data_IF_069370398814
#
_entry.id   IF_069370398814
#
_cell.length_a   1.000
_cell.length_b   1.000
_cell.length_c   1.000
_cell.angle_alpha   90.00
_cell.angle_beta   90.00
_cell.angle_gamma   90.00
#
_symmetry.space_group_name_H-M   'P 1'
#
loop_
_entity.id
_entity.type
_entity.pdbx_description
1 polymer ?
#
# COMPACT_ATOMS: atom_id res chain seq x y z
N UNK A 1 61.74 -17.45 -24.07
CA UNK A 1 61.04 -17.64 -25.23
C UNK A 1 59.61 -17.23 -24.35
N UNK A 2 58.51 -16.44 -25.21
CA UNK A 2 57.44 -16.09 -24.58
C UNK A 2 56.77 -15.96 -26.56
N UNK A 3 55.51 -16.32 -26.29
CA UNK A 3 54.59 -15.28 -26.57
C UNK A 3 53.18 -15.70 -25.89
N UNK A 4 52.13 -15.13 -24.96
CA UNK A 4 51.29 -13.52 -25.57
C UNK A 4 50.04 -14.20 -25.04
N UNK A 5 49.20 -12.95 -24.69
CA UNK A 5 47.99 -12.87 -24.12
C UNK A 5 46.39 -13.67 -25.22
N UNK A 6 45.58 -14.05 -23.82
CA UNK A 6 44.08 -13.72 -24.00
C UNK A 6 43.21 -14.05 -22.63
N UNK A 7 43.20 -12.36 -22.44
CA UNK A 7 41.48 -11.78 -22.84
C UNK A 7 40.55 -11.93 -22.31
N UNK A 8 40.13 -11.70 -21.42
CA UNK A 8 38.60 -11.14 -20.89
C UNK A 8 37.82 -12.11 -21.08
N UNK A 9 36.76 -12.53 -20.25
CA UNK A 9 34.81 -12.99 -20.29
C UNK A 9 34.41 -12.56 -18.95
N UNK A 10 33.76 -11.53 -18.11
CA UNK A 10 32.41 -11.91 -17.85
C UNK A 10 32.08 -12.09 -16.63
N UNK A 11 31.75 -11.35 -15.84
CA UNK A 11 30.85 -10.47 -16.24
C UNK A 11 29.73 -10.91 -16.23
N UNK A 12 28.90 -11.84 -15.24
CA UNK A 12 27.60 -12.33 -14.78
C UNK A 12 27.11 -12.34 -13.93
N UNK A 13 26.54 -11.20 -13.33
CA UNK A 13 25.09 -11.34 -12.11
C UNK A 13 25.52 -12.30 -11.30
N UNK A 14 25.51 -12.35 -10.50
CA UNK A 14 25.67 -12.50 -8.90
C UNK A 14 24.15 -11.66 -8.95
N UNK A 15 23.13 -12.42 -9.48
CA UNK A 15 21.49 -12.24 -9.21
C UNK A 15 21.33 -11.80 -7.45
N UNK A 16 21.67 -11.23 -6.90
CA UNK A 16 21.20 -10.99 -5.32
C UNK A 16 19.66 -10.55 -5.29
N UNK A 17 19.30 -11.88 -4.38
CA UNK A 17 17.88 -12.50 -4.23
C UNK A 17 17.20 -10.85 -4.41
N UNK A 18 16.59 -10.15 -5.01
CA UNK A 18 16.01 -9.68 -4.91
C UNK A 18 14.76 -9.70 -3.90
N UNK A 19 14.92 -8.81 -2.90
CA UNK A 19 14.28 -8.95 -1.50
C UNK A 19 13.20 -8.04 -1.99
N UNK A 20 12.22 -8.67 -2.75
CA UNK A 20 10.50 -8.10 -3.15
C UNK A 20 9.93 -7.71 -1.49
N UNK A 21 10.01 -6.27 -1.02
CA UNK A 21 8.93 -6.08 0.34
C UNK A 21 7.92 -5.37 -0.48
N UNK A 22 6.74 -6.21 -0.04
CA UNK A 22 5.36 -5.66 -0.03
C UNK A 22 5.39 -4.96 1.36
N UNK A 23 5.20 -2.98 1.30
CA UNK A 23 4.78 -2.69 2.79
C UNK A 23 3.28 -1.69 2.48
N UNK A 24 2.93 -1.84 3.68
CA UNK A 24 1.16 -1.14 3.36
C UNK A 24 1.42 0.37 3.83
N UNK A 25 0.79 1.45 3.45
CA UNK A 25 0.24 2.06 4.50
C UNK A 25 -1.11 2.52 3.95
N UNK A 26 -1.49 3.08 5.19
CA UNK A 26 -2.94 3.57 5.41
C UNK A 26 -3.78 4.65 5.47
N UNK A 27 -4.63 5.37 4.86
CA UNK A 27 -4.99 6.72 5.18
C UNK A 27 -6.61 6.67 5.52
N UNK A 28 -6.96 7.58 6.37
CA UNK A 28 -8.51 7.14 7.29
C UNK A 28 -8.96 8.74 6.86
N UNK A 29 -10.16 9.16 6.94
CA UNK A 29 -10.81 8.13 6.58
C UNK A 29 -11.05 8.05 4.91
N UNK A 30 -11.45 6.27 4.06
CA UNK A 30 -11.24 6.20 2.93
C UNK A 30 -12.54 7.28 1.51
N UNK A 31 -13.23 7.67 2.65
CA UNK A 31 -14.73 8.48 1.84
C UNK A 31 -14.60 9.69 2.59
N UNK A 32 -15.09 10.58 2.18
CA UNK A 32 -15.74 12.32 2.90
C UNK A 32 -16.90 11.72 3.18
N UNK A 33 -17.53 12.12 4.29
CA UNK A 33 -18.72 11.56 5.24
C UNK A 33 -20.17 11.58 4.29
N UNK A 34 -20.53 12.76 3.46
CA UNK A 34 -21.57 12.26 2.82
C UNK A 34 -21.52 11.14 2.08
N UNK A 35 -20.18 10.83 1.30
CA UNK A 35 -20.10 9.45 0.45
C UNK A 35 -20.40 8.25 1.60
N UNK A 36 -19.43 8.15 2.62
CA UNK A 36 -19.75 7.21 3.78
C UNK A 36 -20.97 6.88 3.94
N UNK A 37 -21.79 8.09 4.70
CA UNK A 37 -22.93 8.03 4.96
C UNK A 37 -23.85 7.29 3.91
N UNK A 38 -23.91 7.60 2.74
CA UNK A 38 -24.58 7.11 1.74
C UNK A 38 -24.24 5.48 1.36
N UNK A 39 -22.51 5.04 1.71
CA UNK A 39 -22.76 4.10 1.53
C UNK A 39 -23.18 3.22 2.66
N UNK A 40 -22.89 3.38 4.26
CA UNK A 40 -23.77 3.17 4.99
C UNK A 40 -25.10 2.66 4.93
N UNK A 41 -25.80 3.74 4.50
CA UNK A 41 -27.83 3.11 4.10
C UNK A 41 -27.77 2.12 3.44
N UNK A 42 -26.57 2.26 2.42
CA UNK A 42 -26.82 1.25 1.33
C UNK A 42 -26.26 -0.41 2.04
N UNK A 43 -25.17 -0.24 2.60
CA UNK A 43 -24.99 -1.46 3.54
C UNK A 43 -25.92 -1.91 4.16
N UNK A 44 -26.41 -1.02 5.19
CA UNK A 44 -27.86 -1.16 6.61
C UNK A 44 -28.64 -1.82 5.81
N UNK A 45 -29.17 -1.77 4.32
CA UNK A 45 -30.27 -2.37 4.12
C UNK A 45 -30.01 -3.73 3.40
N UNK A 46 -28.88 -4.01 3.15
CA UNK A 46 -28.73 -5.66 3.15
C UNK A 46 -27.83 -6.32 4.19
N UNK A 47 -26.97 -5.94 4.93
CA UNK A 47 -26.66 -6.29 6.44
C UNK A 47 -27.58 -6.13 7.47
N UNK A 48 -28.74 -6.36 8.26
CA UNK A 48 -29.38 -6.12 9.04
C UNK A 48 -28.73 -6.23 10.52
N UNK A 49 -28.75 -5.36 11.27
CA UNK A 49 -27.85 -4.82 12.60
C UNK A 49 -26.40 -4.36 11.97
N UNK A 50 -26.35 -4.30 11.15
CA UNK A 50 -24.88 -3.07 10.94
C UNK A 50 -25.04 -1.91 11.76
N UNK A 51 -24.05 -1.43 12.79
CA UNK A 51 -23.72 -0.37 13.60
C UNK A 51 -23.20 0.61 12.83
N UNK A 52 -21.93 0.37 13.05
CA UNK A 52 -21.02 1.53 12.17
C UNK A 52 -20.44 0.83 10.95
N UNK A 53 -20.20 2.17 10.02
CA UNK A 53 -18.82 1.84 9.29
C UNK A 53 -18.06 2.82 9.17
N UNK A 54 -16.46 2.07 9.27
CA UNK A 54 -15.43 2.81 8.97
C UNK A 54 -14.53 1.99 7.84
N UNK A 55 -13.95 3.21 6.86
CA UNK A 55 -13.35 3.00 5.83
C UNK A 55 -11.51 3.91 5.71
N UNK A 56 -11.06 3.53 5.19
CA UNK A 56 -9.26 4.14 5.04
C UNK A 56 -9.25 3.59 3.38
N UNK A 57 -8.13 3.93 2.80
CA UNK A 57 -7.48 3.84 1.88
C UNK A 57 -6.25 2.43 2.49
N UNK A 58 -5.76 1.75 1.79
CA UNK A 58 -4.76 0.67 1.83
C UNK A 58 -3.72 0.89 0.82
N UNK A 59 -2.96 1.45 0.73
CA UNK A 59 -1.57 1.72 -0.06
C UNK A 59 -0.68 0.59 -0.31
N UNK A 60 -0.72 -0.80 -1.16
CA UNK A 60 0.37 -1.76 -1.74
C UNK A 60 1.27 -1.16 -2.30
N UNK A 61 2.37 -1.22 -1.71
CA UNK A 61 3.66 -0.79 -1.97
C UNK A 61 4.54 -1.62 -2.10
N UNK A 62 4.76 -2.14 -3.33
CA UNK A 62 5.95 -2.78 -3.80
C UNK A 62 7.40 -2.20 -3.60
N UNK A 63 8.98 -2.87 -2.89
CA UNK A 63 9.85 -2.12 -2.80
C UNK A 63 10.71 -3.59 -3.59
N UNK A 64 11.75 -2.67 -4.07
CA UNK A 64 12.75 -3.53 -4.35
C UNK A 64 14.17 -3.88 -2.98
N UNK A 65 14.09 -2.96 -2.08
CA UNK A 65 14.28 -3.13 -1.20
C UNK A 65 14.61 -2.67 0.18
N UNK A 66 14.70 -2.80 1.02
CA UNK A 66 13.74 -2.01 2.76
C UNK A 66 14.24 -0.99 2.71
N UNK A 67 12.66 0.12 3.06
CA UNK A 67 12.91 1.07 3.13
C UNK A 67 13.94 1.86 4.66
N UNK A 68 14.83 2.73 4.62
CA UNK A 68 15.63 3.21 5.55
C UNK A 68 13.92 4.50 6.42
N UNK A 69 14.33 4.68 7.44
CA UNK A 69 13.55 5.91 8.41
C UNK A 69 12.93 6.96 7.45
N UNK A 70 14.28 7.14 7.08
CA UNK A 70 13.71 8.85 6.68
C UNK A 70 13.08 8.38 4.98
N UNK A 71 13.54 7.15 4.06
CA UNK A 71 12.46 7.04 2.74
C UNK A 71 10.95 6.74 3.10
N UNK A 72 10.90 6.07 4.43
CA UNK A 72 9.48 5.51 5.25
C UNK A 72 8.78 7.61 5.67
N UNK A 73 9.56 8.39 5.78
CA UNK A 73 9.02 9.38 6.51
C UNK A 73 8.43 10.26 4.95
N UNK A 74 9.28 10.12 3.95
CA UNK A 74 8.67 10.74 2.73
C UNK A 74 7.81 10.02 2.06
N UNK A 75 7.67 8.68 1.64
CA UNK A 75 6.38 7.80 1.69
C UNK A 75 5.10 8.30 2.72
N UNK A 76 5.11 8.48 3.62
CA UNK A 76 3.97 8.55 4.56
C UNK A 76 4.09 10.18 4.16
N UNK A 77 4.73 11.55 4.13
CA UNK A 77 4.38 12.53 3.64
C UNK A 77 3.68 12.42 2.05
N UNK A 78 4.11 11.73 1.10
CA UNK A 78 3.42 11.16 0.13
C UNK A 78 2.09 10.93 0.04
N UNK A 79 1.92 9.97 0.91
CA UNK A 79 0.33 9.69 0.68
C UNK A 79 -0.85 10.31 1.99
N UNK A 80 0.06 11.53 2.53
CA UNK A 80 -0.73 12.32 3.57
C UNK A 80 -1.68 13.32 2.94
N UNK A 81 -2.81 13.39 3.82
CA UNK A 81 -3.20 14.61 3.14
C UNK A 81 -2.71 15.89 3.73
N UNK A 82 -3.08 16.64 3.15
CA UNK A 82 -2.24 17.92 3.27
C UNK A 82 -2.17 18.71 4.23
N UNK A 83 -3.96 18.58 4.82
CA UNK A 83 -3.80 19.32 6.51
C UNK A 83 -4.22 18.27 7.30
N UNK A 84 -3.99 16.63 7.35
CA UNK A 84 -4.44 15.60 7.76
C UNK A 84 -3.36 14.98 8.27
N UNK A 85 -2.32 14.99 8.39
CA UNK A 85 -0.64 14.25 8.04
C UNK A 85 -0.73 12.89 9.21
N UNK A 86 -1.07 12.70 10.27
CA UNK A 86 -1.83 12.40 11.37
C UNK A 86 -2.67 10.98 10.90
N UNK A 87 -3.56 11.08 10.26
CA UNK A 87 -4.58 10.25 9.45
C UNK A 87 -4.24 9.14 8.51
N UNK A 88 -2.51 9.33 7.95
CA UNK A 88 -2.01 8.18 7.38
C UNK A 88 -0.76 7.59 7.84
N UNK A 89 -0.61 6.38 8.30
CA UNK A 89 0.63 5.40 8.70
C UNK A 89 0.37 4.16 8.35
N UNK A 90 1.79 3.85 9.11
CA UNK A 90 1.97 2.43 8.27
C UNK A 90 1.13 1.37 8.90
N UNK A 91 0.42 1.30 9.63
CA UNK A 91 -0.48 0.02 10.58
C UNK A 91 -2.25 0.73 10.35
N UNK A 92 -3.23 -0.01 10.00
CA UNK A 92 -4.90 0.02 9.72
C UNK A 92 -4.98 0.90 10.84
N UNK A 93 -5.77 2.15 10.38
CA UNK A 93 -6.72 2.79 11.62
C UNK A 93 -7.80 1.88 11.98
N UNK A 94 -8.08 1.02 11.38
CA UNK A 94 -9.34 -0.02 11.21
C UNK A 94 -9.08 -1.05 12.76
N UNK A 95 -10.41 -1.06 13.83
CA UNK A 95 -10.20 -1.52 14.76
C UNK A 95 -11.56 -3.33 14.61
N UNK A 96 -10.95 -4.21 14.87
CA UNK A 96 -11.55 -5.66 14.85
C UNK A 96 -12.35 -6.03 16.49
N UNK A 97 -11.89 -5.43 17.23
CA UNK A 97 -11.57 -5.60 18.98
C UNK A 97 -13.28 -5.95 19.12
N UNK A 98 -13.87 -5.10 18.61
CA UNK A 98 -15.28 -4.66 18.79
C UNK A 98 -15.99 -6.14 18.22
N UNK A 99 -15.71 -6.84 17.68
CA UNK A 99 -16.46 -8.14 16.67
C UNK A 99 -16.84 -7.76 15.35
N UNK A 100 -15.90 -6.30 15.01
CA UNK A 100 -16.20 -5.84 13.81
C UNK A 100 -15.36 -6.56 12.38
N UNK A 101 -15.44 -6.82 11.22
CA UNK A 101 -15.43 -7.49 10.19
C UNK A 101 -14.62 -6.25 9.25
N UNK A 102 -13.32 -6.34 8.75
CA UNK A 102 -12.72 -5.58 7.63
C UNK A 102 -13.12 -6.26 5.96
N UNK A 103 -13.34 -5.61 5.32
CA UNK A 103 -13.29 -5.91 3.98
C UNK A 103 -12.53 -4.92 2.98
N UNK A 104 -11.06 -5.81 2.33
CA UNK A 104 -10.63 -4.72 1.36
C UNK A 104 -11.26 -5.21 0.02
N UNK A 105 -11.46 -3.90 -0.38
CA UNK A 105 -11.90 -3.62 -2.06
C UNK A 105 -10.47 -3.14 -2.77
N UNK A 106 -10.38 -3.59 -4.10
CA UNK A 106 -9.13 -3.59 -4.92
C UNK A 106 -9.19 -3.76 -6.07
N UNK A 107 -8.79 -3.68 -6.97
CA UNK A 107 -8.22 -4.56 -8.80
C UNK A 107 -8.12 -5.57 -8.65
N UNK A 108 -8.61 -6.22 -9.39
CA UNK A 108 -8.25 -7.30 -9.70
C UNK A 108 -6.79 -7.71 -9.30
N UNK A 109 -5.44 -8.90 -8.90
CA UNK A 109 -4.77 -8.76 -9.06
C UNK A 109 -3.89 -9.05 -9.76
N UNK A 110 -4.13 -9.28 -10.95
CA UNK A 110 -3.01 -9.14 -11.95
C UNK A 110 -3.53 -7.82 -13.05
N UNK A 111 -4.06 -6.83 -12.56
CA UNK A 111 -4.61 -5.28 -13.52
C UNK A 111 -3.42 -4.36 -12.50
N UNK A 112 -2.63 -3.68 -13.52
CA UNK A 112 -2.33 -2.28 -12.88
C UNK A 112 -3.25 -1.42 -13.24
N UNK A 113 -3.76 -0.38 -12.00
CA UNK A 113 -4.78 0.51 -12.55
C UNK A 113 -3.62 1.77 -13.12
N UNK A 114 -4.62 2.61 -13.66
CA UNK A 114 -4.03 4.37 -14.07
C UNK A 114 -3.55 4.99 -12.56
N UNK A 115 -3.97 4.37 -11.31
CA UNK A 115 -4.22 5.04 -10.45
C UNK A 115 -2.50 4.49 -9.55
N UNK A 116 -1.67 3.29 -9.83
CA UNK A 116 -0.63 2.76 -9.77
C UNK A 116 -0.08 2.87 -10.79
N UNK A 117 -0.28 3.31 -12.14
CA UNK A 117 1.08 4.18 -12.92
C UNK A 117 1.05 5.38 -12.43
N UNK A 118 0.68 5.90 -12.30
CA UNK A 118 0.98 7.40 -12.12
C UNK A 118 1.37 7.99 -10.55
N UNK A 119 1.25 7.20 -10.03
CA UNK A 119 1.64 7.28 -8.36
C UNK A 119 3.22 7.65 -8.20
#
# INVERSE_FOLDING_TARGET
ERPLQTMENGGEDNKRARTEGLVHFYRSPGFAEPTLARLFNKAKAIIPGLISLETEFCFNIETTERLNERQTEILQWLLAETFEPEKTGSASFLSTADGGEVLEVGPRLNFSTAWSSNA
#
